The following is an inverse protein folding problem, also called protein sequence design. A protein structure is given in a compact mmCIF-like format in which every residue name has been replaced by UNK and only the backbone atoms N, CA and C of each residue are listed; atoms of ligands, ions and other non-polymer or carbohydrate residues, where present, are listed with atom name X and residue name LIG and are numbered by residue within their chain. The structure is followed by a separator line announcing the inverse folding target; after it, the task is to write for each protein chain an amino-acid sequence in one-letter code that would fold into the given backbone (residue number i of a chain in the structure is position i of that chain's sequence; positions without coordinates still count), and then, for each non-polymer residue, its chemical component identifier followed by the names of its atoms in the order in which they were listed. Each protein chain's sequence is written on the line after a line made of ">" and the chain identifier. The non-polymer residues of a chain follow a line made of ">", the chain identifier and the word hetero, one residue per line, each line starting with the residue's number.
data_IF_670523555055
#
_entry.id   IF_670523555055
#
_cell.length_a   1.000
_cell.length_b   1.000
_cell.length_c   1.000
_cell.angle_alpha   90.00
_cell.angle_beta   90.00
_cell.angle_gamma   90.00
#
_symmetry.space_group_name_H-M   'P 1'
#
loop_
_entity.id
_entity.type
_entity.pdbx_description
1 polymer ?
#
# COMPACT_ATOMS: atom_id res chain seq x y z
N UNK A 1 -15.93 19.18 7.63
CA UNK A 1 -14.44 18.59 8.11
C UNK A 1 -14.17 18.36 6.86
N UNK A 2 -13.11 19.04 6.46
CA UNK A 2 -12.10 18.78 5.55
C UNK A 2 -11.27 17.42 5.79
N UNK A 3 -11.51 16.27 5.49
CA UNK A 3 -10.46 15.54 6.10
C UNK A 3 -9.45 15.04 4.72
N UNK A 4 -8.03 15.61 5.44
CA UNK A 4 -6.63 15.78 4.77
C UNK A 4 -6.10 14.12 4.71
N UNK A 5 -6.15 13.68 3.84
CA UNK A 5 -5.85 12.60 4.05
C UNK A 5 -4.42 11.69 4.22
N UNK A 6 -3.61 11.56 5.14
CA UNK A 6 -1.88 11.80 5.03
C UNK A 6 -1.70 10.58 3.87
N UNK A 7 -0.73 10.38 3.25
CA UNK A 7 0.52 10.18 2.20
C UNK A 7 0.77 8.90 3.38
N UNK A 8 1.48 7.30 2.47
CA UNK A 8 1.95 6.77 3.35
C UNK A 8 3.33 7.36 3.33
N UNK A 9 4.19 8.23 2.75
CA UNK A 9 5.22 8.32 3.34
C UNK A 9 5.39 9.54 3.89
N UNK A 10 4.20 10.51 4.24
CA UNK A 10 3.99 11.35 5.32
C UNK A 10 3.84 11.05 6.59
N UNK A 11 3.40 9.76 6.23
CA UNK A 11 3.25 8.76 8.00
C UNK A 11 4.14 8.10 7.96
N UNK A 12 4.97 7.93 7.39
CA UNK A 12 6.73 7.03 7.54
C UNK A 12 7.36 8.37 8.08
N UNK A 13 7.33 9.43 7.70
CA UNK A 13 8.04 10.16 8.16
C UNK A 13 7.55 10.73 9.51
N UNK A 14 6.37 10.90 10.06
CA UNK A 14 5.86 10.81 11.25
C UNK A 14 6.28 9.54 12.44
N UNK A 15 6.36 8.81 11.90
CA UNK A 15 7.16 7.94 12.76
C UNK A 15 8.48 7.39 13.13
N UNK A 16 8.87 7.71 12.14
CA UNK A 16 10.97 8.32 11.78
C UNK A 16 10.82 8.99 12.86
N UNK A 17 10.16 9.99 12.84
CA UNK A 17 10.50 11.39 13.84
C UNK A 17 10.48 10.87 15.77
N UNK A 18 9.56 9.45 15.38
CA UNK A 18 8.92 9.03 16.65
C UNK A 18 10.45 8.55 17.28
N UNK A 19 10.52 7.88 16.35
CA UNK A 19 11.82 6.59 16.16
C UNK A 19 13.36 7.14 16.69
N UNK A 20 13.74 8.51 16.18
CA UNK A 20 14.57 9.20 16.90
C UNK A 20 14.83 9.66 18.17
N UNK A 21 13.47 9.56 18.95
CA UNK A 21 13.34 9.48 20.09
C UNK A 21 13.24 11.22 20.81
N UNK A 22 13.95 11.71 20.15
CA UNK A 22 13.93 13.68 20.26
C UNK A 22 13.07 14.24 20.95
N UNK A 23 11.51 13.75 20.68
CA UNK A 23 10.42 14.28 20.87
C UNK A 23 8.89 13.32 21.85
N UNK A 24 8.25 13.39 22.57
CA UNK A 24 7.88 12.69 22.92
C UNK A 24 6.42 12.22 21.64
N UNK A 25 5.35 11.25 21.77
CA UNK A 25 4.64 10.98 20.96
C UNK A 25 3.63 12.47 20.77
N UNK A 26 2.77 12.46 22.05
CA UNK A 26 2.41 13.26 22.61
C UNK A 26 2.42 15.08 21.57
N UNK A 27 3.84 15.01 21.86
CA UNK A 27 4.95 16.49 21.05
C UNK A 27 4.06 16.36 19.27
N UNK A 28 4.84 15.27 18.92
CA UNK A 28 4.72 14.79 17.68
C UNK A 28 3.26 15.25 17.00
N UNK A 29 2.20 14.23 17.85
CA UNK A 29 0.89 14.14 17.65
C UNK A 29 0.19 15.52 17.04
N UNK A 30 0.60 16.92 18.16
CA UNK A 30 0.19 18.04 18.17
C UNK A 30 1.23 18.73 17.16
N UNK A 31 2.29 18.14 16.69
CA UNK A 31 3.01 19.25 15.39
C UNK A 31 1.99 18.88 13.52
N UNK A 32 1.45 17.61 14.13
CA UNK A 32 1.47 17.34 12.86
C UNK A 32 -0.36 17.31 13.08
N UNK A 33 -1.38 17.59 14.07
CA UNK A 33 -2.75 17.59 14.34
C UNK A 33 -3.16 16.52 14.17
N UNK A 34 -2.67 15.67 14.42
CA UNK A 34 -3.01 14.28 14.50
C UNK A 34 -3.55 13.73 16.10
N UNK A 35 -4.70 12.69 15.83
CA UNK A 35 -5.04 11.60 17.36
C UNK A 35 -3.93 10.59 17.30
N UNK A 36 -3.10 10.34 19.11
CA UNK A 36 -2.16 9.73 19.12
C UNK A 36 -2.79 8.54 19.11
N UNK A 37 -4.13 7.94 19.02
CA UNK A 37 -4.36 7.10 18.82
C UNK A 37 -4.21 6.48 16.73
N UNK A 38 -4.55 7.82 16.23
CA UNK A 38 -4.15 7.79 14.75
C UNK A 38 -2.53 7.35 14.41
N UNK A 39 -1.95 8.05 15.41
CA UNK A 39 -0.35 7.68 15.31
C UNK A 39 0.24 6.12 15.36
N UNK A 40 -0.78 5.71 16.56
CA UNK A 40 -0.51 4.05 16.99
C UNK A 40 -1.47 3.26 15.91
N UNK A 41 -2.17 3.56 15.50
CA UNK A 41 -2.83 2.58 13.92
C UNK A 41 -1.96 2.77 12.91
N UNK A 42 -1.53 4.40 12.65
CA UNK A 42 -0.07 3.72 11.87
C UNK A 42 0.98 3.53 11.85
N UNK A 43 1.75 3.42 12.87
CA UNK A 43 2.66 2.70 14.03
C UNK A 43 2.48 1.14 13.51
N UNK A 44 1.14 0.78 13.64
CA UNK A 44 0.71 -1.22 13.60
C UNK A 44 0.70 -1.56 12.02
N UNK A 45 0.30 -0.25 11.00
CA UNK A 45 0.42 -0.87 9.79
C UNK A 45 2.19 -0.52 9.24
N UNK A 46 2.67 0.43 9.23
CA UNK A 46 3.66 1.38 8.55
C UNK A 46 5.26 1.14 9.43
N UNK A 47 4.97 0.95 11.30
CA UNK A 47 6.39 1.17 11.86
C UNK A 47 7.44 0.19 11.30
N UNK A 48 8.60 0.36 11.18
CA UNK A 48 9.68 -0.37 10.72
C UNK A 48 9.52 -0.61 9.12
N UNK A 49 9.05 -0.21 8.84
CA UNK A 49 8.86 -0.05 6.70
C UNK A 49 9.68 1.78 6.43
N UNK A 50 10.81 1.37 5.89
CA UNK A 50 10.96 2.29 5.13
C UNK A 50 10.52 3.56 4.25
N UNK A 51 10.19 4.74 3.68
CA UNK A 51 9.46 4.93 2.96
C UNK A 51 9.63 4.08 1.42
N UNK A 52 11.27 3.87 0.97
CA UNK A 52 11.56 3.53 -0.68
C UNK A 52 10.92 2.20 -0.09
N UNK A 53 10.93 1.28 0.88
CA UNK A 53 9.77 -0.45 0.89
C UNK A 53 8.48 -0.07 0.15
N UNK A 54 7.58 1.08 0.70
CA UNK A 54 6.31 1.38 0.89
C UNK A 54 5.92 1.82 -0.55
N UNK A 55 6.98 2.64 -1.24
CA UNK A 55 6.99 2.86 -2.74
C UNK A 55 7.07 1.99 -3.43
N UNK A 56 8.41 0.99 -3.07
CA UNK A 56 8.18 -0.20 -3.44
C UNK A 56 6.90 -1.59 -3.82
N UNK A 57 6.85 -1.39 -2.74
CA UNK A 57 5.48 -2.39 -2.76
C UNK A 57 4.02 -1.92 -3.44
N UNK A 58 3.89 -0.54 -3.42
CA UNK A 58 2.47 0.09 -3.98
C UNK A 58 3.07 -0.14 -5.48
N UNK A 59 4.12 0.15 -6.07
CA UNK A 59 4.45 -0.48 -7.42
C UNK A 59 4.18 -2.40 -7.77
N UNK A 60 4.38 -3.00 -6.77
CA UNK A 60 4.74 -4.55 -6.98
C UNK A 60 3.23 -5.02 -7.19
N UNK A 61 2.19 -4.15 -5.85
CA UNK A 61 0.82 -4.31 -6.29
C UNK A 61 0.09 -3.96 -7.44
N UNK A 62 0.65 -3.06 -7.97
CA UNK A 62 0.10 -2.52 -9.32
C UNK A 62 0.63 -3.81 -10.45
N UNK A 63 1.52 -3.61 -10.34
CA UNK A 63 2.26 -5.10 -11.45
C UNK A 63 1.76 -6.16 -11.30
N UNK A 64 1.51 -6.31 -10.38
CA UNK A 64 0.51 -7.59 -9.80
C UNK A 64 -0.62 -7.63 -10.38
N UNK A 65 -1.37 -6.50 -10.31
CA UNK A 65 -2.51 -6.76 -10.39
C UNK A 65 -3.09 -6.56 -12.19
N UNK A 66 -1.90 -6.07 -12.83
CA UNK A 66 -1.41 -5.70 -14.03
C UNK A 66 -1.96 -7.09 -14.84
N UNK A 67 -0.42 -7.93 -13.87
CA UNK A 67 0.10 -9.44 -14.23
C UNK A 67 -1.49 -10.27 -14.25
N UNK A 68 -2.39 -10.31 -13.56
CA UNK A 68 -3.75 -11.03 -13.11
C UNK A 68 -4.69 -10.81 -14.16
N UNK A 69 -4.41 -9.48 -14.08
CA UNK A 69 -5.50 -9.20 -15.75
C UNK A 69 -5.13 -9.66 -16.83
N UNK A 70 -4.06 -9.76 -17.20
CA UNK A 70 -3.07 -10.06 -18.18
C UNK A 70 -3.26 -11.81 -18.26
N UNK A 71 -3.10 -12.44 -17.51
CA UNK A 71 -3.47 -13.37 -17.25
C UNK A 71 -4.92 -14.45 -17.32
N UNK A 72 -5.85 -13.87 -16.69
CA UNK A 72 -6.77 -13.93 -16.75
C UNK A 72 -7.36 -13.59 -18.55
N UNK A 73 -7.12 -12.93 -19.09
CA UNK A 73 -7.55 -12.62 -20.06
C UNK A 73 -6.62 -13.75 -20.92
N UNK A 74 -5.19 -14.09 -21.16
CA UNK A 74 -5.28 -15.44 -21.63
C UNK A 74 -5.50 -16.68 -21.46
N UNK A 75 -6.05 -16.84 -20.46
CA UNK A 75 -6.37 -17.69 -19.84
C UNK A 75 -8.05 -17.99 -20.50
N UNK A 76 -8.87 -16.98 -20.83
CA UNK A 76 -10.04 -17.31 -21.26
C UNK A 76 -9.68 -17.13 -23.02
N UNK A 77 -8.72 -16.58 -23.41
CA UNK A 77 -8.37 -16.81 -24.95
C UNK A 77 -8.34 -18.20 -25.37
N UNK A 78 -7.41 -19.09 -24.50
CA UNK A 78 -6.62 -20.56 -24.64
C UNK A 78 -8.28 -21.25 -24.06
N UNK A 79 -8.95 -21.17 -23.44
CA UNK A 79 -10.13 -22.17 -23.49
C UNK A 79 -10.88 -21.86 -24.69
N UNK A 80 -11.26 -20.48 -24.90
CA UNK A 80 -12.19 -20.36 -26.10
C UNK A 80 -11.29 -21.16 -27.35
N UNK A 81 -9.90 -21.14 -27.56
CA UNK A 81 -9.34 -22.14 -28.72
C UNK A 81 -9.53 -23.38 -28.36
N UNK A 82 -9.04 -23.76 -27.21
CA UNK A 82 -9.56 -25.47 -27.17
C UNK A 82 -11.10 -25.78 -27.19
N UNK A 83 -12.04 -25.28 -26.77
CA UNK A 83 -13.37 -25.39 -27.20
C UNK A 83 -13.74 -25.33 -28.66
N UNK A 84 -12.64 -24.62 -29.86
CA UNK A 84 -13.31 -24.65 -30.94
C UNK A 84 -12.52 -26.16 -31.57
N UNK A 85 -11.46 -25.96 -30.92
CA UNK A 85 -10.79 -26.86 -31.37
C UNK A 85 -11.12 -28.44 -31.56
N UNK A 86 -11.61 -28.56 -30.16
CA UNK A 86 -12.59 -29.96 -29.40
C UNK A 86 -13.97 -29.97 -30.47
N UNK A 87 -14.49 -28.84 -30.87
CA UNK A 87 -15.51 -29.23 -31.73
C UNK A 87 -15.36 -29.55 -33.08
N UNK A 88 -14.18 -29.45 -33.52
CA UNK A 88 -14.24 -29.97 -35.12
C UNK A 88 -13.29 -31.66 -35.17
N UNK A 89 -13.77 -32.37 -34.07
CA UNK A 89 -13.61 -33.89 -33.75
C UNK A 89 -14.91 -34.45 -33.64
#
# INVERSE_FOLDING_TARGET
>A
MQTTTHTPEQIITILEQAEKGEQTIAAICREHGIAENTFYRWRKAYGGMSVNEAQRLKELEKENGRLKRLLAERVLENDLLKELLGKRG
#
